data_IF_105249909139
#
_entry.id   IF_105249909139
#
_cell.length_a   1.000
_cell.length_b   1.000
_cell.length_c   1.000
_cell.angle_alpha   90.00
_cell.angle_beta   90.00
_cell.angle_gamma   90.00
#
_symmetry.space_group_name_H-M   'P 1'
#
loop_
_entity.id
_entity.type
_entity.pdbx_description
1 polymer ?
#
# COMPACT_ATOMS: atom_id res chain seq x y z
N UNK A 1 -31.71 -10.10 9.14
CA UNK A 1 -31.85 -9.16 7.63
C UNK A 1 -30.97 -9.58 6.79
N UNK A 2 -31.56 -9.75 5.60
CA UNK A 2 -30.58 -9.86 4.41
C UNK A 2 -30.24 -8.95 3.94
N UNK A 3 -28.72 -8.62 3.58
CA UNK A 3 -27.96 -7.64 3.13
C UNK A 3 -27.76 -8.37 1.48
N UNK A 4 -27.88 -7.36 0.87
CA UNK A 4 -27.35 -7.81 -0.71
C UNK A 4 -26.19 -6.90 -1.11
N UNK A 5 -24.78 -7.52 -1.84
CA UNK A 5 -24.32 -6.53 -2.61
C UNK A 5 -24.08 -6.88 -3.53
N UNK A 6 -24.13 -5.78 -4.59
CA UNK A 6 -24.31 -6.45 -5.83
C UNK A 6 -22.82 -5.30 -6.69
N UNK A 7 -22.46 -6.15 -7.75
CA UNK A 7 -21.14 -5.84 -8.19
C UNK A 7 -21.37 -5.76 -9.79
N UNK A 8 -20.35 -5.01 -10.37
CA UNK A 8 -20.71 -4.57 -11.89
C UNK A 8 -20.67 -5.65 -12.90
N UNK A 9 -19.74 -7.05 -12.23
CA UNK A 9 -20.15 -8.39 -13.36
C UNK A 9 -21.39 -9.04 -13.01
N UNK A 10 -22.05 -8.41 -13.00
CA UNK A 10 -23.51 -8.43 -12.34
C UNK A 10 -23.65 -9.81 -11.01
N UNK A 11 -22.89 -10.01 -10.65
CA UNK A 11 -22.78 -11.03 -9.55
C UNK A 11 -23.54 -10.26 -8.07
N UNK A 12 -23.93 -11.17 -7.23
CA UNK A 12 -24.35 -10.87 -5.75
C UNK A 12 -23.66 -11.24 -4.95
N UNK A 13 -23.33 -10.79 -3.44
CA UNK A 13 -22.89 -11.63 -2.21
C UNK A 13 -24.54 -11.28 -1.25
N UNK A 14 -25.18 -12.36 -1.41
CA UNK A 14 -25.88 -12.26 0.33
C UNK A 14 -25.67 -12.43 1.85
N UNK A 15 -25.77 -11.79 2.50
CA UNK A 15 -25.06 -11.64 4.15
C UNK A 15 -26.53 -11.56 4.88
N UNK A 16 -26.82 -12.61 5.40
CA UNK A 16 -27.17 -13.32 6.89
C UNK A 16 -26.83 -12.38 7.95
N UNK A 17 -26.97 -11.51 8.66
CA UNK A 17 -26.29 -11.71 10.09
C UNK A 17 -26.79 -12.70 11.05
N UNK A 18 -25.34 -13.26 11.26
CA UNK A 18 -25.11 -14.12 12.31
C UNK A 18 -23.83 -13.99 12.69
N UNK A 19 -23.57 -13.67 14.65
CA UNK A 19 -22.42 -13.30 14.86
C UNK A 19 -21.51 -15.10 15.41
N UNK A 20 -20.60 -15.18 14.47
CA UNK A 20 -19.59 -16.48 15.00
C UNK A 20 -18.16 -16.36 15.37
N UNK A 21 -18.04 -16.60 16.34
CA UNK A 21 -16.43 -16.57 16.77
C UNK A 21 -15.56 -17.45 16.34
N UNK A 22 -14.68 -16.98 15.55
CA UNK A 22 -13.56 -17.50 14.88
C UNK A 22 -12.53 -17.60 14.97
N UNK A 23 -11.84 -19.25 15.80
CA UNK A 23 -10.35 -18.69 15.71
C UNK A 23 -9.74 -18.79 14.70
N UNK A 24 -8.60 -17.82 14.73
CA UNK A 24 -7.97 -17.74 13.80
C UNK A 24 -6.94 -18.92 13.05
N UNK A 25 -6.41 -19.48 12.00
CA UNK A 25 -6.04 -20.48 12.04
C UNK A 25 -4.34 -20.16 12.15
N UNK A 26 -3.80 -20.82 12.52
CA UNK A 26 -2.25 -19.96 12.31
C UNK A 26 -1.90 -19.90 11.14
N UNK A 27 -0.98 -19.00 10.74
CA UNK A 27 -0.48 -18.74 9.18
C UNK A 27 0.18 -20.01 8.83
N UNK A 28 -0.11 -19.97 7.36
CA UNK A 28 -0.01 -21.50 6.52
C UNK A 28 1.90 -21.80 6.99
N UNK A 29 2.47 -22.79 7.25
CA UNK A 29 3.73 -23.29 7.22
C UNK A 29 4.19 -22.68 5.91
N UNK A 30 5.48 -22.67 6.25
CA UNK A 30 6.21 -22.24 4.97
C UNK A 30 6.22 -23.86 4.83
N UNK A 31 6.15 -24.34 3.26
CA UNK A 31 6.12 -25.41 2.86
C UNK A 31 7.51 -25.56 0.98
N UNK A 32 8.68 -26.10 1.76
CA UNK A 32 9.68 -25.81 0.87
C UNK A 32 9.13 -26.85 -0.27
N UNK A 33 9.26 -26.60 -1.61
CA UNK A 33 9.83 -27.54 -2.84
C UNK A 33 10.32 -28.47 -2.33
N UNK A 34 9.97 -29.78 -2.39
CA UNK A 34 10.49 -31.13 -2.37
C UNK A 34 12.13 -31.33 -2.75
N UNK A 35 12.97 -31.53 -1.42
CA UNK A 35 13.89 -31.50 -1.82
C UNK A 35 14.83 -30.48 -1.03
N UNK A 36 14.15 -29.43 -0.93
CA UNK A 36 14.86 -27.95 -0.60
C UNK A 36 14.57 -27.89 1.29
N UNK A 37 15.94 -27.29 1.57
CA UNK A 37 16.09 -26.28 2.95
C UNK A 37 14.59 -26.51 3.25
N UNK A 38 14.45 -26.63 4.86
CA UNK A 38 12.92 -26.34 5.21
C UNK A 38 13.68 -25.49 6.71
N UNK A 39 15.01 -24.85 6.60
CA UNK A 39 15.63 -24.16 8.31
C UNK A 39 15.32 -22.81 7.64
N UNK A 40 14.91 -22.47 9.08
CA UNK A 40 14.75 -20.58 8.80
C UNK A 40 15.25 -20.34 10.43
N UNK A 41 15.79 -18.63 10.64
CA UNK A 41 15.81 -18.26 12.06
C UNK A 41 14.82 -16.63 11.75
N UNK A 42 14.30 -16.26 12.73
CA UNK A 42 13.82 -15.01 12.80
C UNK A 42 14.77 -14.25 13.94
N UNK A 43 15.12 -13.06 13.34
CA UNK A 43 15.57 -12.13 14.25
C UNK A 43 14.75 -10.72 14.56
N UNK A 44 14.56 -10.23 15.52
CA UNK A 44 13.76 -9.37 16.60
C UNK A 44 15.14 -8.08 16.39
N UNK A 45 14.34 -7.36 15.14
CA UNK A 45 15.51 -5.93 15.14
C UNK A 45 15.05 -4.72 15.68
N UNK A 46 15.39 -4.02 16.48
CA UNK A 46 14.70 -2.83 16.86
C UNK A 46 16.22 -1.37 16.07
N UNK A 47 15.52 -0.65 15.65
CA UNK A 47 16.31 0.05 14.66
C UNK A 47 17.00 1.41 15.65
N UNK A 48 18.28 1.82 15.11
CA UNK A 48 19.09 2.80 15.44
C UNK A 48 17.58 3.81 16.29
N UNK A 49 17.93 4.72 17.58
CA UNK A 49 16.75 5.87 17.71
C UNK A 49 16.62 6.94 17.04
N UNK A 50 15.63 7.29 16.43
CA UNK A 50 15.25 8.07 15.13
C UNK A 50 14.06 9.46 15.88
N UNK A 51 14.80 10.85 15.35
CA UNK A 51 13.71 11.91 16.07
C UNK A 51 13.09 12.48 14.73
N UNK A 52 11.72 12.38 15.53
CA UNK A 52 10.69 12.98 13.72
C UNK A 52 11.14 14.67 13.70
N UNK A 53 12.28 15.23 13.18
CA UNK A 53 12.74 16.32 12.79
C UNK A 53 11.90 17.34 12.06
N UNK A 54 11.49 18.36 12.45
CA UNK A 54 10.98 18.93 11.29
C UNK A 54 9.12 18.60 10.83
N UNK A 55 8.59 17.40 11.40
CA UNK A 55 7.33 16.65 11.30
C UNK A 55 6.66 17.53 12.55
N UNK A 56 6.00 18.74 11.93
CA UNK A 56 4.76 19.36 12.94
C UNK A 56 3.51 18.04 13.64
N UNK A 57 3.14 18.36 14.78
CA UNK A 57 2.33 17.48 15.48
C UNK A 57 2.83 16.28 15.88
N UNK A 58 4.23 16.01 15.81
CA UNK A 58 5.09 14.93 16.28
C UNK A 58 5.65 15.12 17.35
N UNK A 59 6.00 14.11 18.85
CA UNK A 59 6.74 14.19 19.66
C UNK A 59 8.84 14.14 18.98
N UNK A 60 9.39 15.02 19.64
CA UNK A 60 10.59 15.87 19.13
C UNK A 60 11.71 14.58 20.02
N UNK A 61 10.86 13.38 20.21
CA UNK A 61 11.86 12.14 21.34
C UNK A 61 12.31 11.74 20.40
N UNK A 62 13.52 10.66 20.43
CA UNK A 62 13.87 9.63 19.84
C UNK A 62 13.31 8.75 19.82
N UNK A 63 12.69 7.63 19.12
CA UNK A 63 11.93 6.63 18.84
C UNK A 63 12.86 5.93 17.84
N UNK A 64 12.67 4.15 18.50
CA UNK A 64 13.31 3.12 17.75
C UNK A 64 12.05 2.39 16.95
N UNK A 65 12.38 2.26 15.63
CA UNK A 65 11.26 1.48 15.19
C UNK A 65 11.57 0.01 15.73
N UNK A 66 10.23 -0.98 15.01
CA UNK A 66 11.19 -2.61 15.43
C UNK A 66 10.58 -3.51 13.94
N UNK A 67 10.97 -4.39 13.63
CA UNK A 67 11.02 -5.29 12.86
C UNK A 67 11.54 -6.40 13.17
N UNK A 68 11.08 -7.87 11.79
CA UNK A 68 11.18 -9.04 12.18
C UNK A 68 12.11 -9.41 10.87
N UNK A 69 12.99 -9.94 10.87
CA UNK A 69 13.81 -10.68 9.66
C UNK A 69 14.20 -11.92 9.75
N UNK A 70 13.20 -12.48 9.24
CA UNK A 70 13.24 -14.08 8.80
C UNK A 70 14.06 -14.52 7.85
N UNK A 71 15.01 -15.35 7.53
CA UNK A 71 16.37 -15.96 7.48
C UNK A 71 15.68 -17.25 6.57
N UNK A 72 15.47 -17.12 5.38
CA UNK A 72 15.17 -18.64 4.77
C UNK A 72 16.61 -19.26 4.32
N UNK A 73 17.19 -20.09 5.00
CA UNK A 73 18.02 -20.43 4.59
C UNK A 73 18.69 -21.33 3.00
N UNK A 74 19.49 -20.90 2.30
CA UNK A 74 19.92 -21.70 0.68
C UNK A 74 20.17 -22.98 1.23
N UNK A 75 20.37 -24.10 0.61
CA UNK A 75 20.48 -25.42 0.39
C UNK A 75 22.11 -24.95 0.97
N UNK A 76 22.80 -24.58 0.54
CA UNK A 76 23.95 -24.54 0.55
C UNK A 76 24.17 -23.98 3.07
N UNK A 77 23.50 -23.46 3.41
CA UNK A 77 23.34 -22.92 4.33
C UNK A 77 22.38 -23.58 5.17
N UNK A 78 21.81 -24.68 5.00
CA UNK A 78 20.87 -25.49 5.49
C UNK A 78 21.01 -26.26 7.01
N UNK A 79 22.74 -26.92 6.96
CA UNK A 79 23.46 -27.22 7.60
C UNK A 79 23.47 -26.54 9.36
N UNK A 80 24.32 -25.50 8.86
CA UNK A 80 24.75 -24.51 9.94
C UNK A 80 24.45 -23.13 10.47
N UNK A 81 23.30 -22.77 9.26
CA UNK A 81 22.29 -22.01 9.34
C UNK A 81 23.08 -20.20 9.61
N UNK A 82 24.52 -20.67 8.64
CA UNK A 82 25.12 -19.52 8.55
C UNK A 82 24.89 -18.89 7.47
N UNK A 83 24.77 -17.29 7.13
CA UNK A 83 24.11 -16.44 6.44
C UNK A 83 25.37 -16.46 5.53
N UNK A 84 25.26 -16.92 4.12
CA UNK A 84 26.57 -16.65 3.22
C UNK A 84 26.39 -15.64 2.02
N UNK A 85 25.19 -15.53 1.89
CA UNK A 85 25.06 -14.75 0.75
C UNK A 85 23.52 -14.26 0.71
N UNK A 86 23.35 -13.10 1.12
CA UNK A 86 22.22 -12.61 1.71
C UNK A 86 21.54 -11.92 0.50
N UNK A 87 20.13 -12.14 0.07
CA UNK A 87 19.34 -11.39 -0.52
C UNK A 87 18.29 -11.10 0.29
N UNK A 88 18.14 -9.30 1.08
CA UNK A 88 17.32 -8.79 1.70
C UNK A 88 15.97 -8.30 0.90
N UNK A 89 15.46 -8.71 1.03
CA UNK A 89 13.69 -8.16 0.74
C UNK A 89 12.75 -7.38 1.50
N UNK A 90 12.63 -5.85 1.28
CA UNK A 90 11.83 -5.35 2.06
C UNK A 90 10.10 -5.38 2.27
N UNK A 91 9.74 -5.42 3.08
CA UNK A 91 8.57 -5.48 3.59
C UNK A 91 7.82 -3.96 2.98
N UNK A 92 6.47 -4.03 2.52
CA UNK A 92 6.35 -2.54 1.41
C UNK A 92 5.38 -1.79 2.57
N UNK A 93 4.56 -0.75 2.11
CA UNK A 93 3.39 -0.16 2.64
C UNK A 93 2.47 -1.22 3.15
N UNK A 94 2.52 -1.38 4.60
CA UNK A 94 1.25 -2.12 5.68
C UNK A 94 1.47 -1.48 6.96
N UNK A 95 0.43 -0.59 6.72
CA UNK A 95 -0.12 0.08 8.03
C UNK A 95 -0.91 -0.45 9.27
N UNK A 96 -1.71 -1.80 8.82
CA UNK A 96 -1.72 -2.45 10.13
C UNK A 96 -1.20 -4.14 10.12
N UNK A 97 0.13 -4.31 9.61
CA UNK A 97 1.08 -4.72 10.07
C UNK A 97 0.33 -6.62 10.15
N UNK A 98 -0.42 -6.77 9.18
CA UNK A 98 -1.07 -8.08 8.89
C UNK A 98 -0.71 -8.95 7.96
N UNK A 99 0.43 -8.62 6.91
CA UNK A 99 1.18 -9.19 6.29
C UNK A 99 2.90 -9.64 7.03
N UNK A 100 2.92 -10.99 7.06
CA UNK A 100 4.40 -11.48 7.64
C UNK A 100 5.16 -11.67 6.78
N UNK A 101 6.38 -12.20 6.88
CA UNK A 101 7.55 -12.51 6.08
C UNK A 101 7.08 -13.50 5.30
N UNK A 102 6.60 -14.98 6.00
CA UNK A 102 6.16 -16.11 4.95
C UNK A 102 4.96 -15.73 4.09
N UNK A 103 3.69 -14.61 4.38
CA UNK A 103 3.33 -14.59 3.13
C UNK A 103 3.38 -13.22 2.28
N UNK A 104 4.47 -12.53 2.88
CA UNK A 104 5.95 -12.30 1.53
C UNK A 104 6.43 -13.02 0.50
N UNK A 105 6.97 -14.08 1.49
CA UNK A 105 7.90 -14.99 1.07
C UNK A 105 7.07 -15.51 -0.28
N UNK A 106 5.67 -16.50 0.22
CA UNK A 106 5.17 -17.52 -1.04
C UNK A 106 3.72 -16.24 -1.86
N UNK A 107 3.64 -15.14 -1.67
CA UNK A 107 2.45 -14.44 -2.15
C UNK A 107 3.09 -13.60 -2.87
N UNK A 108 3.95 -12.90 -2.67
CA UNK A 108 4.70 -11.89 -3.58
C UNK A 108 6.55 -12.19 -3.76
N UNK A 109 6.88 -12.74 -3.66
CA UNK A 109 8.47 -13.49 -4.35
C UNK A 109 8.19 -14.78 -4.88
N UNK A 110 7.32 -15.66 -4.41
CA UNK A 110 7.36 -17.15 -4.96
C UNK A 110 6.40 -17.59 -5.74
N UNK A 111 6.02 -16.36 -6.56
CA UNK A 111 4.57 -16.64 -7.28
C UNK A 111 5.00 -16.76 -9.08
N UNK A 112 3.90 -17.26 -9.43
CA UNK A 112 3.98 -17.84 -11.17
C UNK A 112 4.90 -18.54 -11.55
N UNK A 113 5.55 -18.92 -12.64
CA UNK A 113 5.97 -20.14 -13.23
C UNK A 113 7.59 -20.18 -12.59
N UNK A 114 8.65 -18.83 -12.21
CA UNK A 114 9.78 -19.20 -12.08
C UNK A 114 9.68 -19.24 -10.41
N UNK A 115 8.74 -18.84 -10.26
CA UNK A 115 9.15 -18.76 -8.28
C UNK A 115 10.45 -18.77 -7.83
N UNK A 116 10.55 -16.77 -7.64
CA UNK A 116 11.85 -15.86 -7.79
C UNK A 116 12.80 -16.76 -6.06
N UNK A 117 12.00 -16.76 -5.06
CA UNK A 117 12.56 -16.99 -3.79
C UNK A 117 13.25 -18.13 -3.71
N UNK A 118 12.28 -19.33 -4.27
CA UNK A 118 12.73 -20.99 -4.54
C UNK A 118 14.31 -20.73 -5.55
N UNK A 119 14.24 -20.01 -6.38
CA UNK A 119 15.55 -20.23 -7.64
C UNK A 119 16.57 -19.51 -6.92
N UNK A 120 16.55 -18.71 -6.08
CA UNK A 120 17.57 -17.99 -4.70
C UNK A 120 17.83 -18.85 -4.85
N UNK A 121 17.23 -19.63 -3.61
CA UNK A 121 17.59 -20.36 -2.77
C UNK A 121 18.48 -22.03 -2.99
N UNK A 122 17.99 -21.98 -4.66
CA UNK A 122 18.58 -22.90 -4.83
C UNK A 122 20.42 -22.52 -5.68
N UNK A 123 20.45 -20.91 -5.94
CA UNK A 123 21.30 -20.54 -6.41
C UNK A 123 22.22 -20.25 -5.31
N UNK A 124 22.41 -21.11 -3.72
CA UNK A 124 22.98 -20.71 -2.56
C UNK A 124 22.66 -19.45 -2.17
N UNK A 125 21.70 -18.65 -2.30
CA UNK A 125 21.20 -17.38 -1.51
C UNK A 125 20.60 -17.67 -0.73
N UNK A 126 20.87 -17.10 0.26
CA UNK A 126 20.27 -17.00 1.92
C UNK A 126 18.83 -15.70 1.45
N UNK A 127 18.20 -16.11 1.40
CA UNK A 127 16.45 -15.00 1.00
C UNK A 127 16.23 -14.52 2.44
N UNK A 128 16.40 -13.21 3.10
CA UNK A 128 16.02 -12.60 4.34
C UNK A 128 14.83 -11.94 4.62
N UNK A 129 13.59 -11.53 4.71
CA UNK A 129 12.47 -11.29 4.82
C UNK A 129 12.43 -10.04 5.88
N UNK A 130 12.45 -8.65 5.02
CA UNK A 130 12.54 -7.78 6.84
C UNK A 130 11.00 -7.01 6.55
N UNK A 131 10.35 -7.36 8.02
CA UNK A 131 8.96 -7.25 8.24
C UNK A 131 8.74 -6.31 8.97
N UNK A 132 8.28 -5.33 8.54
CA UNK A 132 8.45 -3.86 10.17
C UNK A 132 7.36 -3.81 11.00
N UNK A 133 7.16 -3.82 12.30
CA UNK A 133 6.50 -3.51 12.84
C UNK A 133 5.61 -2.98 13.03
N UNK A 134 5.73 -1.88 12.22
CA UNK A 134 4.36 -0.64 11.77
C UNK A 134 4.92 0.17 10.47
N UNK A 135 4.79 -0.88 9.68
CA UNK A 135 4.87 -0.74 8.10
C UNK A 135 3.91 0.58 7.83
N UNK A 136 3.33 1.18 8.63
CA UNK A 136 2.38 2.73 8.04
C UNK A 136 3.25 3.84 9.21
N UNK A 137 4.59 3.50 9.21
CA UNK A 137 5.47 4.56 10.44
C UNK A 137 6.29 5.11 9.32
N UNK A 138 6.88 6.25 10.30
CA UNK A 138 7.63 7.09 9.30
C UNK A 138 8.62 6.12 8.81
N UNK A 139 9.13 6.67 7.10
CA UNK A 139 9.92 5.98 6.10
C UNK A 139 11.38 5.86 6.87
N UNK A 140 11.55 7.02 7.35
CA UNK A 140 12.87 7.26 8.12
C UNK A 140 13.24 6.01 8.99
N UNK A 141 12.02 6.12 9.66
CA UNK A 141 12.04 5.41 11.04
C UNK A 141 12.11 3.91 10.86
N UNK A 142 11.69 3.47 9.86
CA UNK A 142 11.84 2.36 9.22
C UNK A 142 13.07 1.77 8.65
N UNK A 143 13.70 2.68 7.92
CA UNK A 143 15.07 2.36 7.35
C UNK A 143 16.20 2.54 8.60
N UNK A 144 16.15 3.11 9.25
CA UNK A 144 16.79 2.78 10.87
C UNK A 144 16.74 1.34 11.16
N UNK A 145 15.71 0.68 11.11
CA UNK A 145 15.26 -0.66 11.48
C UNK A 145 16.08 -1.74 10.51
N UNK A 146 16.20 -1.17 9.02
CA UNK A 146 17.23 -1.58 7.65
C UNK A 146 18.71 -1.65 8.37
N UNK A 147 19.13 -0.51 8.81
CA UNK A 147 20.62 -0.19 8.82
C UNK A 147 21.27 -1.37 10.43
N UNK A 148 19.60 -1.19 11.31
CA UNK A 148 20.34 -2.40 12.47
C UNK A 148 20.43 -3.73 12.06
N UNK A 149 19.58 -4.30 11.05
CA UNK A 149 19.72 -5.14 10.20
C UNK A 149 20.78 -5.63 9.95
N UNK A 150 21.35 -4.64 8.89
CA UNK A 150 22.73 -4.77 8.14
C UNK A 150 24.01 -4.61 9.12
N UNK A 151 23.36 -3.69 10.10
CA UNK A 151 24.83 -4.01 11.07
C UNK A 151 24.98 -5.55 11.90
N UNK A 152 23.62 -5.87 12.04
CA UNK A 152 23.53 -7.25 12.75
C UNK A 152 23.71 -8.04 11.88
N UNK A 153 23.15 -8.15 10.81
CA UNK A 153 24.09 -9.36 9.81
C UNK A 153 25.85 -9.45 9.89
N UNK A 154 26.60 -8.14 9.85
CA UNK A 154 28.01 -7.96 9.67
C UNK A 154 28.35 -8.82 11.19
N UNK A 155 27.76 -8.45 12.37
CA UNK A 155 28.24 -8.81 13.14
C UNK A 155 28.08 -10.48 13.40
N UNK A 156 26.99 -10.96 13.37
CA UNK A 156 26.53 -11.98 13.53
C UNK A 156 27.31 -12.84 12.27
N UNK A 157 27.13 -12.62 11.44
CA UNK A 157 27.45 -13.44 10.39
C UNK A 157 28.81 -13.05 9.56
N UNK A 158 29.75 -12.01 10.18
CA UNK A 158 30.57 -11.50 9.00
C UNK A 158 31.41 -12.40 8.68
N UNK A 159 32.41 -13.34 9.24
CA UNK A 159 33.41 -14.39 9.11
C UNK A 159 32.50 -15.56 7.82
N UNK A 160 31.32 -15.34 7.77
CA UNK A 160 31.23 -16.65 7.09
C UNK A 160 29.82 -16.15 5.56
N UNK A 161 29.98 -14.52 4.98
CA UNK A 161 29.74 -14.02 4.17
C UNK A 161 30.68 -14.30 3.47
N UNK A 162 30.46 -14.80 1.72
CA UNK A 162 30.84 -15.02 0.81
C UNK A 162 30.57 -13.98 -0.19
N UNK A 163 29.56 -13.20 -0.23
CA UNK A 163 29.18 -12.25 -1.10
C UNK A 163 28.58 -11.05 -0.19
N UNK A 164 28.69 -9.76 -0.23
CA UNK A 164 27.73 -8.35 0.39
C UNK A 164 26.30 -8.56 -0.12
N UNK A 165 25.86 -7.99 0.86
CA UNK A 165 24.07 -8.06 0.34
C UNK A 165 23.65 -7.65 -0.40
N UNK A 166 22.45 -8.05 -0.84
CA UNK A 166 21.67 -7.48 -2.16
C UNK A 166 20.43 -6.53 -1.28
N UNK A 167 20.06 -5.34 -1.20
CA UNK A 167 18.97 -5.22 -0.79
C UNK A 167 17.49 -4.79 -1.86
N UNK A 168 16.60 -5.69 -1.78
CA UNK A 168 15.53 -5.17 -2.36
C UNK A 168 14.26 -4.98 -2.13
N UNK A 169 13.99 -3.38 -2.24
CA UNK A 169 13.15 -2.39 -1.47
C UNK A 169 11.87 -3.04 -2.80
N UNK A 170 10.99 -3.52 -2.54
CA UNK A 170 9.36 -2.99 -3.47
C UNK A 170 8.54 -1.95 -2.48
N UNK A 171 7.62 -0.88 -4.15
CA UNK A 171 6.95 -0.32 -3.31
C UNK A 171 7.87 0.59 -2.22
N UNK A 172 6.82 1.04 -0.91
CA UNK A 172 7.52 1.71 -0.16
C UNK A 172 8.77 1.64 0.36
N UNK A 173 9.39 0.12 0.44
CA UNK A 173 10.80 -0.41 0.85
C UNK A 173 11.28 -0.08 -0.24
N UNK A 174 11.03 0.68 -1.37
CA UNK A 174 12.37 1.13 -1.93
C UNK A 174 12.67 2.73 -1.72
N UNK A 175 12.00 3.52 -1.13
CA UNK A 175 12.43 4.40 0.19
C UNK A 175 12.89 4.13 1.38
N UNK A 176 13.01 3.14 1.45
CA UNK A 176 13.22 2.50 2.93
C UNK A 176 14.79 2.62 2.68
N UNK A 177 15.15 1.55 1.71
CA UNK A 177 16.37 0.80 1.22
C UNK A 177 17.18 2.31 0.72
N UNK A 178 16.40 3.21 -0.19
CA UNK A 178 17.59 4.10 -0.73
C UNK A 178 17.93 5.06 0.89
N UNK A 179 16.97 5.99 1.61
CA UNK A 179 16.99 6.76 2.64
C UNK A 179 17.99 5.90 3.45
N UNK A 180 17.69 4.71 3.87
CA UNK A 180 18.54 4.07 4.93
C UNK A 180 19.68 3.72 4.60
N UNK A 181 20.43 3.20 3.19
CA UNK A 181 21.22 2.97 2.59
C UNK A 181 22.50 4.26 3.04
N UNK A 182 21.58 5.43 1.95
CA UNK A 182 22.65 6.55 2.32
C UNK A 182 22.61 7.30 3.29
N UNK A 183 22.14 6.98 4.04
CA UNK A 183 21.97 7.45 5.94
C UNK A 183 22.72 6.83 6.33
N UNK A 184 23.63 5.70 6.36
CA UNK A 184 24.48 4.24 6.84
C UNK A 184 25.81 5.20 6.30
N UNK A 185 25.85 5.17 4.93
CA UNK A 185 26.90 6.15 4.26
C UNK A 185 27.42 7.53 5.25
N UNK A 186 25.90 8.33 5.49
CA UNK A 186 26.60 9.58 6.13
C UNK A 186 26.78 9.20 7.53
N UNK A 187 26.31 8.19 8.42
CA UNK A 187 26.76 7.67 9.79
C UNK A 187 28.26 6.99 9.49
N UNK A 188 28.66 7.05 8.54
CA UNK A 188 30.02 6.09 8.63
C UNK A 188 29.69 4.50 8.60
N UNK A 189 28.62 4.41 8.27
CA UNK A 189 28.29 3.20 8.94
C UNK A 189 28.49 1.64 7.44
N UNK A 190 29.57 0.50 7.88
CA UNK A 190 29.52 -0.29 6.82
C UNK A 190 28.29 -0.76 6.64
N UNK A 191 27.58 -0.64 5.57
CA UNK A 191 26.51 -2.05 5.29
C UNK A 191 26.61 -2.68 5.14
N UNK A 192 27.73 -3.52 4.52
CA UNK A 192 28.17 -4.17 3.12
C UNK A 192 27.13 -4.94 2.35
N UNK A 193 26.54 -4.24 1.28
CA UNK A 193 25.63 -4.21 0.53
C UNK A 193 26.23 -3.60 -0.87
N UNK A 194 26.22 -4.62 -1.65
CA UNK A 194 26.69 -4.66 -3.26
C UNK A 194 25.70 -4.04 -4.52
N UNK A 195 24.66 -3.80 -3.72
CA UNK A 195 23.46 -4.06 -4.52
C UNK A 195 22.10 -3.43 -3.85
N UNK A 196 21.71 -2.24 -4.89
CA UNK A 196 19.85 -1.94 -4.23
C UNK A 196 18.90 -1.83 -4.89
N UNK A 197 17.94 -2.37 -5.09
CA UNK A 197 16.82 -2.43 -6.08
C UNK A 197 15.86 -2.08 -5.77
N UNK A 198 15.43 -0.88 -6.35
CA UNK A 198 14.01 -0.40 -6.15
C UNK A 198 13.59 -1.30 -7.02
N UNK A 199 12.19 -1.84 -6.62
CA UNK A 199 11.49 -2.37 -6.97
C UNK A 199 10.10 -1.51 -7.47
N UNK A 200 9.55 -0.86 -8.61
CA UNK A 200 7.86 -0.33 -8.47
C UNK A 200 8.36 0.93 -7.21
N UNK A 201 9.32 1.64 -6.65
CA UNK A 201 9.12 2.46 -5.75
C UNK A 201 8.52 3.63 -6.29
N UNK A 202 7.83 4.86 -5.08
CA UNK A 202 7.51 5.72 -5.48
C UNK A 202 8.30 6.72 -4.67
N UNK A 203 9.55 7.07 -5.76
CA UNK A 203 10.20 8.10 -5.64
C UNK A 203 9.56 8.97 -5.48
N UNK A 204 8.98 9.50 -6.47
CA UNK A 204 8.40 10.85 -6.56
C UNK A 204 7.30 11.23 -5.64
N UNK A 205 6.55 10.13 -5.36
CA UNK A 205 5.40 9.79 -4.78
C UNK A 205 4.23 8.69 -5.37
N UNK A 206 3.31 8.46 -4.63
CA UNK A 206 1.93 8.10 -5.02
C UNK A 206 0.95 8.82 -5.04
N UNK A 207 -0.37 8.65 -6.15
CA UNK A 207 -1.19 9.18 -6.08
C UNK A 207 -2.35 8.20 -5.89
N UNK A 208 -3.11 8.78 -4.89
CA UNK A 208 -4.28 7.56 -4.79
C UNK A 208 -5.17 8.82 -4.66
N UNK A 209 -6.26 8.80 -5.62
CA UNK A 209 -7.59 9.88 -5.68
C UNK A 209 -7.97 10.31 -5.25
N UNK A 210 -7.64 12.11 -4.88
CA UNK A 210 -8.32 12.60 -3.55
C UNK A 210 -9.79 12.34 -3.30
N UNK A 211 -10.40 11.92 -4.38
CA UNK A 211 -11.97 11.58 -4.30
C UNK A 211 -11.99 10.18 -3.10
N UNK A 212 -11.43 9.16 -3.80
CA UNK A 212 -11.28 7.80 -2.77
C UNK A 212 -10.46 8.73 -1.43
N UNK A 213 -9.90 9.19 -0.96
CA UNK A 213 -9.27 9.69 0.02
C UNK A 213 -10.15 10.66 0.61
N UNK A 214 -11.12 11.41 0.20
CA UNK A 214 -11.94 11.95 1.03
C UNK A 214 -13.44 11.07 1.55
N UNK A 215 -13.76 10.17 0.21
CA UNK A 215 -14.93 9.26 0.82
C UNK A 215 -14.59 8.76 1.89
N UNK A 216 -12.95 8.32 2.14
CA UNK A 216 -12.25 7.52 3.45
C UNK A 216 -12.66 8.32 4.64
N UNK A 217 -12.16 9.77 4.31
CA UNK A 217 -12.22 10.75 5.75
C UNK A 217 -14.04 11.07 5.98
N UNK A 218 -14.57 11.30 5.06
CA UNK A 218 -16.17 11.27 5.50
C UNK A 218 -16.53 9.83 6.13
N UNK A 219 -16.35 8.88 5.96
CA UNK A 219 -16.97 7.58 6.60
C UNK A 219 -16.30 7.63 7.78
N UNK A 220 -15.49 7.82 8.02
CA UNK A 220 -14.65 7.85 9.94
C UNK A 220 -15.55 9.03 10.61
N UNK A 221 -15.33 10.05 10.18
CA UNK A 221 -16.54 10.97 10.91
C UNK A 221 -18.39 11.30 10.70
N UNK A 222 -18.69 10.02 10.21
CA UNK A 222 -19.98 9.96 9.90
C UNK A 222 -19.97 9.02 11.05
N UNK A 223 -21.31 9.45 11.52
CA UNK A 223 -22.07 8.43 12.82
C UNK A 223 -22.76 6.69 12.32
N UNK A 224 -21.52 6.55 10.94
CA UNK A 224 -22.26 5.09 10.34
C UNK A 224 -20.98 4.37 10.47
N UNK A 225 -19.62 4.68 11.27
CA UNK A 225 -18.43 4.07 11.45
C UNK A 225 -18.68 3.74 13.02
N UNK A 226 -18.25 2.91 13.46
CA UNK A 226 -18.20 2.47 14.82
C UNK A 226 -17.25 3.98 15.49
N UNK A 227 -17.74 4.13 16.88
CA UNK A 227 -16.74 5.03 17.05
C UNK A 227 -15.80 4.83 17.90
N UNK A 228 -14.97 3.45 17.79
CA UNK A 228 -13.75 3.22 17.80
C UNK A 228 -12.66 2.83 17.21
N UNK A 229 -13.41 3.57 15.35
CA UNK A 229 -12.59 3.85 14.39
C UNK A 229 -12.18 5.30 14.61
N UNK A 230 -10.43 5.47 14.68
CA UNK A 230 -10.13 7.25 14.14
C UNK A 230 -9.72 7.75 13.20
N UNK A 231 -9.59 9.01 12.72
CA UNK A 231 -9.02 9.00 11.77
C UNK A 231 -7.21 8.86 11.49
N UNK A 232 -7.00 9.14 12.20
CA UNK A 232 -5.28 8.12 12.58
C UNK A 232 -5.62 6.70 12.33
N UNK A 233 -6.56 6.26 12.04
CA UNK A 233 -6.45 4.49 11.85
C UNK A 233 -6.55 3.94 10.85
N UNK A 234 -6.89 5.37 9.40
CA UNK A 234 -6.92 5.64 8.18
C UNK A 234 -5.85 4.56 7.54
N UNK A 235 -5.29 4.27 6.75
CA UNK A 235 -4.28 4.09 6.39
C UNK A 235 -3.33 5.48 5.39
N UNK A 236 -4.22 5.95 4.99
CA UNK A 236 -3.92 7.39 3.89
C UNK A 236 -3.47 8.52 5.08
N UNK A 237 -3.80 8.24 6.64
CA UNK A 237 -3.78 9.18 7.70
C UNK A 237 -2.55 8.46 8.17
N UNK A 238 -1.86 7.13 7.94
CA UNK A 238 -0.72 7.16 8.59
C UNK A 238 0.73 7.63 7.94
N UNK A 239 1.86 8.00 8.33
CA UNK A 239 2.90 8.50 8.32
C UNK A 239 3.63 8.34 7.32
N UNK A 240 3.92 7.49 6.62
CA UNK A 240 4.28 6.98 5.44
C UNK A 240 3.27 7.41 4.31
N UNK A 241 2.27 7.00 4.39
CA UNK A 241 1.18 7.28 3.32
C UNK A 241 1.13 8.64 3.09
N UNK A 242 1.15 9.59 4.05
CA UNK A 242 0.84 11.20 4.54
C UNK A 242 2.70 11.34 3.60
N UNK A 243 3.30 11.09 4.08
CA UNK A 243 4.87 11.29 3.09
C UNK A 243 4.97 10.74 1.70
N UNK A 244 4.53 9.66 1.09
CA UNK A 244 4.75 9.38 -0.12
C UNK A 244 3.01 10.12 -1.20
N UNK A 245 2.40 10.26 -0.48
CA UNK A 245 1.22 10.97 -0.95
C UNK A 245 1.25 12.53 -1.49
N UNK A 246 1.39 11.93 -2.99
CA UNK A 246 1.29 13.77 -3.90
C UNK A 246 0.05 15.29 -3.43
N UNK A 247 -0.64 14.62 -3.23
CA UNK A 247 -1.92 15.19 -2.90
C UNK A 247 -2.43 14.30 -1.41
N UNK A 248 -3.19 15.34 -0.96
CA UNK A 248 -3.57 14.55 0.72
C UNK A 248 -5.17 15.03 1.00
N UNK A 249 -5.40 14.37 1.56
CA UNK A 249 -7.21 15.26 1.85
C UNK A 249 -7.49 16.22 3.02
N UNK A 250 -7.67 17.16 2.94
CA UNK A 250 -7.78 17.81 3.96
C UNK A 250 -9.03 17.45 5.10
N UNK A 251 -9.34 17.30 5.80
CA UNK A 251 -10.64 17.72 6.89
C UNK A 251 -11.04 18.43 7.07
N UNK A 252 -10.43 19.34 6.57
CA UNK A 252 -11.03 21.03 7.44
C UNK A 252 -11.53 22.35 5.96
N UNK A 253 -12.88 21.76 4.66
CA UNK A 253 -13.66 22.62 4.12
C UNK A 253 -12.73 23.16 3.22
N UNK A 254 -11.55 22.87 2.70
CA UNK A 254 -10.68 23.70 1.73
C UNK A 254 -10.63 22.68 0.58
N UNK A 255 -11.01 23.38 -0.16
CA UNK A 255 -11.17 22.71 -1.63
C UNK A 255 -10.03 22.24 -2.34
N UNK A 256 -8.61 23.03 -1.71
CA UNK A 256 -7.48 23.07 -2.51
C UNK A 256 -6.76 21.88 -1.69
N UNK A 257 -6.39 21.00 -2.80
CA UNK A 257 -6.14 19.48 -2.54
C UNK A 257 -4.47 20.09 -2.35
N UNK A 258 -3.72 19.71 -1.80
CA UNK A 258 -2.20 19.92 -1.15
C UNK A 258 -1.09 18.78 -0.82
N UNK A 259 -0.22 18.76 -1.08
CA UNK A 259 0.35 17.30 -0.44
C UNK A 259 0.57 17.81 1.30
N UNK A 260 0.40 16.73 2.27
CA UNK A 260 0.46 16.45 3.31
C UNK A 260 2.04 17.55 3.68
N UNK A 261 2.35 18.31 4.54
CA UNK A 261 3.72 18.51 5.30
C UNK A 261 4.30 17.70 5.87
N UNK A 262 4.15 16.99 6.01
CA UNK A 262 5.09 15.15 5.95
C UNK A 262 5.62 14.82 4.84
N UNK A 263 5.24 15.34 3.82
CA UNK A 263 5.94 14.43 2.74
C UNK A 263 7.11 15.92 2.09
N UNK A 264 6.39 17.30 2.27
CA UNK A 264 7.36 18.20 2.16
C UNK A 264 9.29 18.00 2.77
N UNK A 265 8.82 17.47 4.18
CA UNK A 265 10.11 17.44 5.46
C UNK A 265 10.49 15.85 4.28
N UNK A 266 10.12 15.20 3.77
CA UNK A 266 11.16 13.93 3.97
C UNK A 266 11.45 14.01 2.31
N UNK A 267 10.52 14.27 1.40
CA UNK A 267 11.39 14.78 0.17
C UNK A 267 12.35 15.56 0.30
N UNK A 268 12.32 16.60 1.04
CA UNK A 268 13.55 17.32 1.22
C UNK A 268 14.32 16.06 1.94
N UNK A 269 14.20 15.83 3.20
CA UNK A 269 15.33 15.06 3.59
C UNK A 269 15.93 13.50 2.38
N UNK A 270 15.02 13.01 2.08
CA UNK A 270 15.43 12.01 0.73
C UNK A 270 16.44 12.85 -0.24
N UNK A 271 16.27 13.85 -0.57
CA UNK A 271 17.07 14.37 -2.13
C UNK A 271 18.19 15.17 -1.11
N UNK A 272 18.37 15.36 0.22
CA UNK A 272 19.78 15.13 1.27
C UNK A 272 20.66 14.18 1.27
N UNK A 273 19.88 13.41 1.26
CA UNK A 273 20.36 11.92 1.71
C UNK A 273 21.22 11.23 0.11
N UNK A 274 20.04 11.68 -0.68
CA UNK A 274 20.88 10.90 -2.50
C UNK A 274 20.66 9.78 -2.26
N UNK A 275 20.75 8.79 -3.47
CA UNK A 275 21.13 7.57 -3.57
C UNK A 275 22.42 7.12 -2.84
N UNK A 276 22.48 6.01 -2.49
CA UNK A 276 23.45 5.26 -1.87
C UNK A 276 24.60 5.36 -2.99
N UNK A 277 25.69 5.20 -2.48
CA UNK A 277 27.49 5.81 -3.95
C UNK A 277 28.18 4.49 -3.31
N UNK A 278 27.88 3.94 -2.13
CA UNK A 278 29.08 2.38 -1.90
C UNK A 278 28.32 1.45 -3.10
N UNK A 279 27.27 1.38 -3.05
CA UNK A 279 26.59 0.35 -3.66
C UNK A 279 25.71 0.50 -5.21
N UNK A 280 25.97 -0.58 -5.68
CA UNK A 280 25.25 -0.32 -7.38
C UNK A 280 24.13 -0.38 -7.14
N UNK A 281 23.03 0.75 -7.90
CA UNK A 281 21.80 1.28 -8.00
C UNK A 281 20.86 1.08 -9.13
N UNK A 282 20.12 -0.41 -9.03
CA UNK A 282 19.71 -0.71 -9.89
C UNK A 282 17.84 -0.22 -9.44
N UNK A 283 16.99 -0.07 -11.08
CA UNK A 283 15.75 -0.11 -10.84
C UNK A 283 14.98 -0.83 -11.43
N UNK A 284 13.79 -1.54 -11.33
CA UNK A 284 12.64 -1.94 -11.98
C UNK A 284 11.83 -1.14 -12.20
N UNK A 285 10.61 -0.85 -13.18
CA UNK A 285 9.57 -0.02 -13.36
C UNK A 285 8.59 -0.89 -13.92
N UNK A 286 7.16 -0.68 -13.15
CA UNK A 286 6.33 -1.85 -13.82
C UNK A 286 5.53 -0.88 -14.54
N UNK A 287 5.96 0.02 -15.76
CA UNK A 287 5.33 1.10 -16.40
C UNK A 287 5.78 0.98 -17.71
N UNK A 288 5.35 1.88 -18.16
CA UNK A 288 5.93 2.07 -19.76
C UNK A 288 7.02 2.08 -20.29
N UNK A 289 8.17 1.41 -21.19
CA UNK A 289 8.75 0.84 -21.65
C UNK A 289 9.70 2.14 -22.66
N UNK A 290 8.40 3.18 -22.77
CA UNK A 290 8.96 4.15 -23.49
C UNK A 290 9.14 5.63 -23.21
N UNK A 291 8.61 5.56 -21.44
CA UNK A 291 8.31 7.14 -20.76
C UNK A 291 7.31 8.01 -21.86
N UNK A 292 6.14 7.11 -22.72
CA UNK A 292 5.02 7.89 -22.90
C UNK A 292 4.10 7.55 -21.86
N UNK A 293 2.78 8.36 -21.43
CA UNK A 293 1.74 8.22 -20.81
C UNK A 293 0.77 7.07 -21.90
N UNK A 294 0.52 5.36 -21.05
CA UNK A 294 -0.07 4.88 -22.62
C UNK A 294 -1.22 5.26 -23.07
N UNK A 295 -0.64 5.71 -24.40
CA UNK A 295 -2.12 6.06 -25.78
C UNK A 295 -2.15 5.03 -25.69
N UNK A 296 -3.41 4.97 -26.07
CA UNK A 296 -4.59 3.48 -26.43
C UNK A 296 -3.82 2.69 -27.78
N UNK A 297 -3.10 1.48 -27.80
CA UNK A 297 -2.44 1.30 -28.96
C UNK A 297 -4.09 0.19 -29.94
N UNK A 298 -4.96 0.20 -28.96
CA UNK A 298 -5.89 -0.45 -29.87
C UNK A 298 -7.89 -0.43 -29.13
N UNK A 299 -8.10 -0.39 -29.89
CA UNK A 299 -9.66 -0.15 -29.12
C UNK A 299 -10.29 -1.38 -28.14
N UNK A 300 -9.86 -2.43 -27.86
CA UNK A 300 -10.03 -3.11 -27.05
C UNK A 300 -9.05 -3.42 -26.04
N UNK A 301 -8.13 -2.06 -25.74
CA UNK A 301 -7.62 -2.10 -24.42
C UNK A 301 -8.40 -1.31 -23.18
N UNK A 302 -7.76 -1.93 -22.16
CA UNK A 302 -8.34 -1.50 -21.02
C UNK A 302 -7.68 -0.25 -20.57
N UNK A 303 -8.04 0.58 -20.67
CA UNK A 303 -7.11 2.08 -20.72
C UNK A 303 -8.11 2.75 -20.47
N UNK A 304 -8.07 3.77 -18.69
CA UNK A 304 -9.13 4.80 -18.72
C UNK A 304 -8.69 5.89 -19.51
N UNK A 305 -9.94 6.90 -20.13
CA UNK A 305 -9.68 8.56 -20.33
C UNK A 305 -9.80 9.14 -19.03
N UNK A 306 -9.18 10.17 -18.93
CA UNK A 306 -9.36 11.40 -17.63
C UNK A 306 -10.76 11.98 -17.80
N UNK A 307 -11.32 11.74 -16.65
CA UNK A 307 -12.72 11.75 -16.44
C UNK A 307 -13.42 11.00 -16.81
N UNK A 308 -13.93 9.49 -17.78
CA UNK A 308 -13.68 7.75 -16.68
C UNK A 308 -14.00 7.77 -15.35
N UNK A 309 -15.34 7.23 -15.15
CA UNK A 309 -15.71 6.71 -14.07
C UNK A 309 -14.65 5.69 -13.75
N UNK A 310 -14.29 5.15 -12.58
CA UNK A 310 -13.66 4.59 -12.06
C UNK A 310 -14.08 3.37 -10.81
N UNK A 311 -14.81 4.12 -9.86
CA UNK A 311 -15.45 3.53 -8.83
C UNK A 311 -16.82 4.28 -8.75
N UNK A 312 -17.64 3.46 -8.65
CA UNK A 312 -19.60 4.21 -7.79
C UNK A 312 -19.87 3.17 -6.90
N UNK A 313 -20.02 4.00 -5.75
CA UNK A 313 -20.39 3.15 -4.06
C UNK A 313 -21.90 3.82 -4.31
N UNK A 314 -22.49 3.08 -4.47
CA UNK A 314 -24.29 3.57 -4.46
C UNK A 314 -24.45 2.41 -3.41
N UNK A 315 -25.31 3.40 -2.02
CA UNK A 315 -25.81 2.73 -1.16
C UNK A 315 -27.62 2.86 -0.56
N UNK A 316 -28.31 2.27 -1.07
CA UNK A 316 -30.17 2.14 -0.93
C UNK A 316 -30.57 2.06 0.09
N UNK A 317 -31.78 2.76 0.53
CA UNK A 317 -32.81 2.71 1.31
C UNK A 317 -33.39 1.54 1.33
N UNK A 318 -34.41 0.50 1.78
CA UNK A 318 -35.57 -0.73 2.00
C UNK A 318 -36.69 -0.71 2.11
N UNK A 319 -36.52 0.15 3.67
CA UNK A 319 -37.71 0.66 4.05
C UNK A 319 -39.06 0.76 3.33
N UNK A 320 -40.28 0.13 3.82
CA UNK A 320 -42.05 0.40 2.98
C UNK A 320 -41.94 2.08 2.68
N UNK A 321 -41.08 2.86 3.22
CA UNK A 321 -40.94 4.48 2.83
C UNK A 321 -40.38 5.02 2.00
N UNK A 322 -38.98 4.61 2.25
CA UNK A 322 -38.02 4.74 1.19
C UNK A 322 -37.35 3.76 0.19
N UNK A 323 -38.07 2.88 0.02
CA UNK A 323 -37.33 1.93 -0.93
C UNK A 323 -36.72 2.43 -2.25
N UNK A 324 -35.64 1.96 -2.69
CA UNK A 324 -35.07 2.30 -3.93
C UNK A 324 -34.02 3.71 -3.58
N UNK A 325 -34.38 4.60 -1.99
CA UNK A 325 -33.79 6.33 -2.41
C UNK A 325 -32.22 5.75 -2.24
N UNK A 326 -31.29 6.25 -2.63
CA UNK A 326 -30.19 6.43 -2.03
C UNK A 326 -29.48 7.49 -0.92
N UNK A 327 -29.34 6.92 0.01
CA UNK A 327 -28.59 7.29 1.04
C UNK A 327 -27.19 7.53 0.94
N UNK A 328 -26.65 7.23 0.26
CA UNK A 328 -25.03 7.76 -0.16
C UNK A 328 -24.71 6.99 -1.80
N UNK A 329 -24.64 8.47 -2.57
CA UNK A 329 -23.89 7.86 -4.00
C UNK A 329 -22.60 8.61 -4.28
N UNK A 330 -21.91 7.74 -4.40
CA UNK A 330 -20.27 8.19 -4.50
C UNK A 330 -19.63 7.89 -5.95
N UNK A 331 -19.06 8.62 -7.13
CA UNK A 331 -18.53 8.45 -8.00
C UNK A 331 -17.15 8.89 -7.94
N UNK A 332 -16.11 7.95 -8.17
CA UNK A 332 -14.75 8.58 -8.47
C UNK A 332 -14.45 8.29 -9.93
N UNK A 333 -13.95 9.32 -10.96
CA UNK A 333 -13.11 9.47 -12.00
C UNK A 333 -11.89 9.33 -11.82
N UNK A 334 -11.43 9.03 -12.98
CA UNK A 334 -9.91 9.26 -13.19
C UNK A 334 -9.44 10.12 -13.93
N UNK A 335 -8.60 11.00 -12.97
CA UNK A 335 -7.82 12.25 -12.58
C UNK A 335 -6.56 12.12 -13.96
N UNK A 336 -6.63 13.26 -14.60
CA UNK A 336 -5.98 13.36 -16.15
C UNK A 336 -5.34 15.02 -16.19
N UNK A 337 -4.51 15.27 -17.39
CA UNK A 337 -3.95 16.02 -17.17
C UNK A 337 -4.56 17.27 -17.52
N UNK A 338 -5.36 17.86 -16.74
CA UNK A 338 -5.96 19.55 -17.02
C UNK A 338 -6.73 20.23 -15.65
N UNK A 339 -6.44 21.36 -15.33
CA UNK A 339 -6.50 21.70 -14.11
C UNK A 339 -7.52 21.95 -13.62
N UNK A 340 -8.99 21.25 -14.07
CA UNK A 340 -10.38 21.33 -13.48
C UNK A 340 -10.77 19.79 -13.13
N UNK A 341 -10.13 19.01 -13.35
CA UNK A 341 -10.73 17.08 -13.78
C UNK A 341 -11.28 17.17 -12.16
N UNK A 342 -12.40 16.90 -11.96
CA UNK A 342 -13.51 16.79 -10.48
C UNK A 342 -13.06 15.03 -10.74
N UNK A 343 -12.28 14.52 -9.46
CA UNK A 343 -11.82 13.50 -9.04
C UNK A 343 -12.65 12.76 -8.45
N UNK A 344 -14.11 13.18 -7.89
CA UNK A 344 -15.27 12.89 -7.32
C UNK A 344 -16.58 13.70 -7.25
N UNK A 345 -18.03 12.86 -7.51
CA UNK A 345 -18.88 13.63 -6.93
C UNK A 345 -19.70 12.60 -5.45
N UNK A 346 -19.75 13.37 -4.51
CA UNK A 346 -20.34 13.51 -3.15
C UNK A 346 -21.85 13.40 -2.82
N UNK A 347 -22.54 12.52 -3.19
CA UNK A 347 -24.37 12.76 -3.14
C UNK A 347 -24.58 12.33 -1.49
N UNK A 348 -25.00 13.10 -0.62
CA UNK A 348 -25.99 12.69 0.22
C UNK A 348 -27.35 13.44 0.70
N UNK A 349 -28.42 12.49 0.39
CA UNK A 349 -29.58 12.75 0.26
C UNK A 349 -30.60 13.29 1.29
N UNK A 350 -31.25 14.40 1.22
CA UNK A 350 -32.41 15.42 1.76
C UNK A 350 -32.93 14.85 3.18
N UNK A 351 -33.68 14.01 3.06
CA UNK A 351 -35.02 13.60 3.96
C UNK A 351 -34.51 12.82 5.21
N UNK A 352 -33.58 11.98 4.54
CA UNK A 352 -33.02 10.69 5.58
C UNK A 352 -32.15 11.18 6.40
N UNK A 353 -31.63 12.43 6.03
CA UNK A 353 -30.25 13.23 7.05
C UNK A 353 -31.13 13.49 8.55
N UNK A 354 -32.00 13.91 8.79
CA UNK A 354 -31.73 14.62 10.02
C UNK A 354 -32.36 13.13 11.48
N UNK A 355 -32.86 12.44 10.44
CA UNK A 355 -33.71 11.06 11.53
C UNK A 355 -32.88 10.37 11.69
N UNK A 356 -31.30 10.51 10.99
CA UNK A 356 -30.14 9.27 11.38
C UNK A 356 -29.16 9.85 11.63
N UNK A 357 -28.91 11.65 12.02
CA UNK A 357 -27.65 12.05 12.79
C UNK A 357 -26.43 11.98 11.54
N UNK A 358 -26.79 11.53 10.37
CA UNK A 358 -25.58 11.42 8.96
C UNK A 358 -24.73 12.92 8.77
N UNK A 359 -24.19 13.47 9.35
CA UNK A 359 -22.99 14.72 8.63
C UNK A 359 -23.68 14.80 7.14
N UNK A 360 -23.84 15.95 7.07
CA UNK A 360 -24.74 16.50 5.72
C UNK A 360 -23.13 16.37 4.66
N UNK A 361 -23.45 15.94 3.38
CA UNK A 361 -22.56 16.67 2.25
C UNK A 361 -23.52 16.88 0.61
N UNK A 362 -23.91 17.89 0.66
CA UNK A 362 -24.62 18.48 -0.05
C UNK A 362 -23.76 18.50 -1.62
N UNK A 363 -23.59 17.71 -2.63
CA UNK A 363 -23.29 17.46 -4.01
C UNK A 363 -21.37 18.31 -3.46
N UNK A 364 -20.80 17.58 -3.76
CA UNK A 364 -19.24 17.73 -3.27
C UNK A 364 -18.76 17.18 -4.39
N UNK A 365 -17.19 18.21 -4.93
CA UNK A 365 -16.79 18.20 -6.12
C UNK A 365 -15.37 18.34 -5.58
N UNK A 366 -14.27 17.45 -5.53
CA UNK A 366 -13.00 17.33 -5.12
C UNK A 366 -12.13 16.97 -6.64
N UNK A 367 -10.75 17.72 -6.69
CA UNK A 367 -9.97 17.89 -7.89
C UNK A 367 -9.14 18.16 -7.41
N UNK A 368 -8.12 16.95 -8.28
CA UNK A 368 -6.52 17.12 -8.04
C UNK A 368 -5.92 17.48 -9.33
N UNK A 369 -4.71 18.39 -9.23
CA UNK A 369 -3.96 18.73 -10.17
C UNK A 369 -3.40 17.36 -11.20
N UNK A 370 -3.65 17.93 -12.72
CA UNK A 370 -2.76 17.23 -13.26
C UNK A 370 -1.24 16.81 -12.87
N UNK A 371 -0.81 15.80 -13.02
CA UNK A 371 0.82 15.30 -12.54
C UNK A 371 1.32 15.44 -13.69
N UNK A 372 2.42 16.74 -13.87
CA UNK A 372 3.01 17.31 -14.63
C UNK A 372 4.05 16.64 -15.12
N UNK A 373 5.25 15.14 -14.28
CA UNK A 373 6.24 14.89 -14.34
C UNK A 373 5.39 13.75 -15.55
N UNK A 374 6.48 13.69 -16.60
CA UNK A 374 6.65 12.40 -17.10
C UNK A 374 7.94 11.08 -16.43
N UNK A 375 6.98 10.77 -15.37
CA UNK A 375 7.17 9.56 -15.13
C UNK A 375 7.43 8.06 -16.09
N UNK A 376 8.28 7.28 -15.83
CA UNK A 376 8.57 5.92 -16.25
C UNK A 376 7.36 5.36 -16.02
N UNK A 377 6.41 5.37 -15.08
CA UNK A 377 5.48 4.94 -14.40
C UNK A 377 4.21 6.38 -14.53
N UNK A 378 4.06 6.69 -15.32
CA UNK A 378 3.30 8.12 -15.10
C UNK A 378 1.79 8.07 -15.10
N UNK A 379 1.25 6.35 -15.37
CA UNK A 379 0.23 6.11 -15.62
C UNK A 379 -0.57 5.55 -14.37
N UNK A 380 -1.98 5.58 -13.84
CA UNK A 380 -2.72 4.95 -13.26
C UNK A 380 -2.99 3.35 -13.67
N UNK A 381 -2.43 2.30 -12.98
CA UNK A 381 -3.09 1.37 -13.48
C UNK A 381 -1.66 0.10 -13.63
N UNK A 382 -1.32 -0.43 -12.07
CA UNK A 382 -1.21 -1.98 -12.98
C UNK A 382 -2.69 -2.72 -12.77
N UNK A 383 -2.39 -3.43 -13.39
CA UNK A 383 -3.38 -4.98 -13.96
C UNK A 383 -4.27 -5.65 -12.93
N UNK A 384 -4.26 -5.12 -11.60
CA UNK A 384 -4.96 -5.73 -10.91
C UNK A 384 -6.34 -5.84 -10.99
N UNK A 385 -7.19 -7.43 -10.96
CA UNK A 385 -8.48 -7.12 -10.95
C UNK A 385 -8.97 -6.80 -9.61
N UNK A 386 -9.57 -5.58 -9.70
CA UNK A 386 -9.62 -4.63 -8.54
C UNK A 386 -11.18 -4.48 -8.07
N UNK A 387 -11.35 -5.29 -9.03
CA UNK A 387 -13.22 -6.17 -8.80
C UNK A 387 -13.32 -7.08 -8.15
N UNK A 388 -12.71 -8.22 -8.79
CA UNK A 388 -12.13 -9.61 -8.04
C UNK A 388 -11.85 -9.15 -6.64
N UNK A 389 -10.41 -8.05 -6.28
CA UNK A 389 -10.18 -7.71 -5.29
C UNK A 389 -11.34 -6.94 -3.98
N UNK A 390 -12.18 -5.95 -4.64
CA UNK A 390 -13.21 -5.69 -3.07
C UNK A 390 -14.45 -6.57 -3.78
N UNK A 391 -14.87 -7.13 -4.40
CA UNK A 391 -15.99 -8.44 -4.15
C UNK A 391 -15.25 -9.46 -2.94
N UNK A 392 -13.86 -9.82 -3.33
CA UNK A 392 -13.19 -10.81 -2.53
C UNK A 392 -13.30 -10.55 -0.88
N UNK A 393 -12.60 -9.00 -1.06
CA UNK A 393 -12.72 -8.51 0.61
C UNK A 393 -14.04 -7.81 1.06
N UNK A 394 -15.21 -7.22 0.44
CA UNK A 394 -16.44 -7.85 0.73
C UNK A 394 -17.13 -8.54 1.07
N UNK A 395 -16.74 -9.67 0.33
CA UNK A 395 -17.04 -11.03 0.90
C UNK A 395 -16.72 -11.37 2.27
N UNK A 396 -15.17 -11.86 2.33
CA UNK A 396 -14.67 -11.84 3.54
C UNK A 396 -15.30 -10.76 4.53
N UNK A 397 -15.11 -9.63 4.86
CA UNK A 397 -16.21 -8.46 5.43
C UNK A 397 -17.09 -9.14 6.21
N UNK A 398 -17.74 -9.21 5.14
CA UNK A 398 -19.64 -9.60 5.75
C UNK A 398 -19.51 -11.02 5.90
N UNK A 399 -18.68 -12.33 5.92
CA UNK A 399 -18.92 -13.57 6.16
C UNK A 399 -17.86 -14.46 7.46
N UNK A 400 -16.81 -13.49 7.69
CA UNK A 400 -15.48 -13.62 8.43
C UNK A 400 -15.43 -12.45 9.58
N UNK A 401 -16.56 -12.55 10.97
CA UNK A 401 -15.82 -11.24 12.02
C UNK A 401 -15.12 -11.73 12.41
N UNK A 402 -14.06 -12.09 12.42
CA UNK A 402 -12.85 -11.89 13.23
C UNK A 402 -11.61 -11.50 12.15
N UNK A 403 -11.57 -11.32 11.21
CA UNK A 403 -10.53 -10.21 10.63
C UNK A 403 -11.08 -8.58 10.46
N UNK A 404 -9.87 -8.48 11.53
CA UNK A 404 -9.51 -6.95 11.05
C UNK A 404 -8.64 -6.61 9.79
N UNK A 405 -9.26 -5.22 9.45
CA UNK A 405 -9.50 -4.29 8.62
C UNK A 405 -7.89 -4.13 8.11
N UNK A 406 -7.47 -5.15 6.59
CA UNK A 406 -5.78 -6.02 6.67
C UNK A 406 -5.29 -5.14 5.59
N UNK A 407 -3.89 -4.81 5.47
CA UNK A 407 -3.18 -4.83 4.40
C UNK A 407 -2.97 -3.59 2.86
N UNK A 408 -4.02 -2.60 2.78
CA UNK A 408 -4.53 -1.64 2.55
C UNK A 408 -5.37 -0.91 2.12
N UNK A 409 -5.48 0.18 1.04
CA UNK A 409 -6.86 1.33 1.46
C UNK A 409 -7.60 0.35 0.13
N UNK A 410 -7.03 -0.78 -0.54
CA UNK A 410 -8.15 -1.36 -1.19
C UNK A 410 -8.94 -2.41 -0.16
N UNK A 411 -8.18 -2.97 0.98
CA UNK A 411 -9.12 -3.60 1.75
C UNK A 411 -10.19 -2.97 2.67
N UNK A 412 -9.47 -1.99 3.12
CA UNK A 412 -10.45 -0.60 4.25
C UNK A 412 -11.41 -0.57 3.68
N UNK A 413 -11.91 -0.52 1.97
CA UNK A 413 -13.24 -0.73 1.26
C UNK A 413 -14.10 -1.47 1.81
N UNK A 414 -13.56 -2.75 1.90
CA UNK A 414 -14.23 -4.02 1.64
C UNK A 414 -14.71 -3.63 3.52
N UNK A 415 -13.90 -3.43 4.18
CA UNK A 415 -14.27 -3.44 5.72
C UNK A 415 -15.01 -2.58 6.37
N UNK A 416 -14.90 -0.98 5.60
CA UNK A 416 -16.24 -0.09 5.71
C UNK A 416 -17.34 -0.28 5.48
N UNK A 417 -17.38 -1.22 4.10
CA UNK A 417 -18.66 -1.80 3.85
C UNK A 417 -19.22 -2.35 4.68
N UNK A 418 -18.99 -3.28 5.69
CA UNK A 418 -19.13 -4.33 6.54
C UNK A 418 -19.84 -3.33 7.69
N UNK A 419 -18.83 -1.96 8.29
CA UNK A 419 -19.30 -1.00 9.25
C UNK A 419 -20.51 -0.31 8.97
N UNK A 420 -20.68 0.11 7.59
CA UNK A 420 -22.15 0.46 6.94
C UNK A 420 -23.26 -0.76 7.15
N UNK A 421 -22.87 -1.65 6.62
CA UNK A 421 -23.86 -2.49 7.15
C UNK A 421 -24.61 -2.70 8.24
N UNK A 422 -23.39 -3.07 9.28
CA UNK A 422 -23.86 -3.26 11.01
C UNK A 422 -24.28 -2.14 11.36
N UNK A 423 -23.67 -1.22 10.78
CA UNK A 423 -24.29 -0.09 11.84
C UNK A 423 -26.12 0.48 11.74
N UNK A 424 -26.06 0.29 10.70
CA UNK A 424 -27.47 0.42 9.89
C UNK A 424 -28.67 -0.47 10.32
N UNK A 425 -27.93 -1.53 11.14
CA UNK A 425 -29.38 -2.24 12.01
C UNK A 425 -30.76 -1.24 12.17
N UNK A 426 -30.24 -0.30 12.50
CA UNK A 426 -31.46 0.72 13.18
C UNK A 426 -31.93 1.76 12.11
N UNK A 427 -31.71 1.54 10.70
CA UNK A 427 -32.02 2.71 9.75
C UNK A 427 -33.22 2.16 8.61
N UNK A 428 -32.76 0.79 8.22
CA UNK A 428 -33.60 -0.16 6.85
C UNK A 428 -32.83 0.00 5.51
N UNK A 429 -31.77 -0.48 5.53
CA UNK A 429 -30.92 -0.32 4.28
C UNK A 429 -31.52 -1.75 3.88
N UNK A 430 -31.52 -2.36 2.62
CA UNK A 430 -32.07 -3.47 2.04
C UNK A 430 -30.72 -3.79 0.49
N UNK A 431 -29.97 -2.67 0.41
CA UNK A 431 -28.92 -3.22 -1.05
C UNK A 431 -27.74 -2.15 -0.99
N UNK A 432 -26.65 -2.66 -1.14
CA UNK A 432 -25.38 -1.79 -2.16
C UNK A 432 -25.01 -2.25 -3.26
N UNK A 433 -24.52 -1.22 -4.33
CA UNK A 433 -23.98 -1.21 -5.56
C UNK A 433 -22.83 -1.24 -5.06
N UNK A 434 -21.66 -1.72 -5.81
CA UNK A 434 -20.55 -1.58 -5.68
C UNK A 434 -20.26 -2.01 -7.41
N UNK A 435 -19.90 -0.59 -7.92
CA UNK A 435 -19.85 -1.06 -9.77
C UNK A 435 -18.31 -0.25 -9.74
N UNK A 436 -17.78 -0.96 -10.40
CA UNK A 436 -16.65 -0.58 -11.13
C UNK A 436 -16.85 -0.20 -12.74
N UNK A 437 -16.36 0.71 -13.38
CA UNK A 437 -16.74 0.79 -14.71
C UNK A 437 -15.95 -0.33 -15.61
N UNK A 438 -14.34 -0.30 -15.02
CA UNK A 438 -13.18 -1.39 -15.34
C UNK A 438 -12.73 -2.22 -14.69
N UNK A 439 -12.67 -3.45 -14.47
CA UNK A 439 -12.35 -4.51 -13.52
C UNK A 439 -11.16 -4.73 -13.22
N UNK A 440 -10.47 -4.63 -14.34
CA UNK A 440 -8.37 -5.07 -14.16
C UNK A 440 -7.74 -3.67 -14.46
N UNK A 441 -7.91 -2.94 -13.20
CA UNK A 441 -7.21 -1.58 -12.95
C UNK A 441 -7.05 -1.02 -11.45
N UNK A 442 -5.51 -0.58 -11.54
CA UNK A 442 -5.06 -0.18 -10.41
C UNK A 442 -5.66 1.02 -9.73
N UNK A 443 -6.12 1.35 -8.17
CA UNK A 443 -6.50 2.70 -8.24
C UNK A 443 -5.55 3.79 -7.23
N UNK A 444 -4.61 3.42 -7.33
CA UNK A 444 -2.66 3.72 -7.12
C UNK A 444 -1.82 4.11 -7.92
N UNK A 445 -2.05 5.42 -8.89
CA UNK A 445 -0.84 5.41 -9.56
C UNK A 445 0.38 5.50 -8.56
N UNK A 446 1.61 5.06 -8.85
CA UNK A 446 2.68 5.64 -8.30
C UNK A 446 3.59 6.03 -9.54
N UNK A 447 4.26 6.89 -8.57
CA UNK A 447 5.10 8.20 -9.51
C UNK A 447 6.25 7.95 -9.51
N UNK A 448 7.03 7.02 -10.93
CA UNK A 448 8.25 6.82 -10.88
C UNK A 448 9.04 5.61 -10.11
N UNK A 449 9.63 4.86 -10.36
CA UNK A 449 10.61 3.81 -9.42
C UNK A 449 11.91 4.12 -9.39
N UNK A 450 12.25 5.57 -10.16
CA UNK A 450 13.24 6.68 -9.70
C UNK A 450 12.79 8.01 -9.29
N UNK A 451 14.11 8.64 -8.91
CA UNK A 451 13.96 9.96 -9.16
C UNK A 451 14.91 10.78 -10.38
N UNK A 452 14.31 10.40 -11.29
CA UNK A 452 15.42 11.19 -12.59
C UNK A 452 16.25 12.31 -12.62
N UNK A 453 15.68 13.33 -11.41
CA UNK A 453 16.20 14.35 -11.28
C UNK A 453 17.46 14.34 -10.34
N UNK A 454 18.03 13.25 -10.19
CA UNK A 454 19.27 12.85 -8.97
C UNK A 454 20.28 12.12 -9.45
N UNK A 455 19.96 11.43 -10.96
CA UNK A 455 20.71 10.90 -11.40
C UNK A 455 21.46 11.23 -12.77
N UNK A 456 22.97 11.56 -12.81
CA UNK A 456 23.45 11.68 -14.14
C UNK A 456 23.63 10.16 -15.08
N UNK A 457 23.54 10.03 -15.97
CA UNK A 457 23.87 8.87 -17.39
C UNK A 457 23.15 7.54 -16.68
N UNK A 458 22.07 7.47 -17.01
CA UNK A 458 20.93 6.27 -16.52
C UNK A 458 21.21 5.21 -17.93
N UNK A 459 21.61 4.51 -17.81
CA UNK A 459 21.49 2.97 -19.25
C UNK A 459 20.30 2.32 -19.08
N UNK A 460 19.03 2.94 -20.16
CA UNK A 460 18.04 1.55 -20.24
C UNK A 460 18.07 0.62 -20.54
N UNK A 461 17.63 -0.56 -20.53
CA UNK A 461 17.65 -1.70 -20.72
C UNK A 461 15.96 -2.25 -20.96
N UNK A 462 15.21 -2.10 -21.99
CA UNK A 462 14.10 -3.01 -21.98
C UNK A 462 14.46 -4.21 -22.29
N UNK A 463 13.22 -4.87 -21.83
CA UNK A 463 13.06 -6.53 -22.39
C UNK A 463 11.60 -6.51 -22.78
N UNK A 464 11.70 -6.87 -24.12
CA UNK A 464 10.13 -6.51 -25.05
C UNK A 464 9.61 -7.95 -24.49
#
# INVERSE_FOLDING_TARGET
>A
MHLTVYFSDSTSIQAVSAFRVATIAPPPAYVSAAGRCTQQQTLNITGLPWTATGYAGTSQVAVSGTGTATIFFSDASCADKKVRKPIIFLDGYDPNNTRNAYQIYEQYINVGQQKLADKFREDGYDLIVLDFADGGDFIERNAYVLIALLQRLQTDYGPWLQEEAVVIGPSMGALIAQYGLAKAEEMCINTGVRLYISFDGPHQGANISIGIQQQFGWLVQSSITPSSISENDLPMNRPAAKQMLLYHYQPSGNTQVLPHWYRNVFVQNLRQAGYPKACRNVAIVNGANNAQPQTRLKPEDDLLNPGDEILRIRITLGSYFWNGMDLVRWKTYASGSVPWQHSTDMYTYGPVKSLLGIPTVNKAHFSQPALGNLSLDAIAGGTTNTTGLIKQLTNDALHNPGIPPTDNIITWLGSTLKYIALSINDVGVDNIQVTTSRPNQSFIPTTSSVDLNQINGIQQISTD
#
